data_IF_195843204805
#
_entry.id   IF_195843204805
#
_cell.length_a   1.000
_cell.length_b   1.000
_cell.length_c   1.000
_cell.angle_alpha   90.00
_cell.angle_beta   90.00
_cell.angle_gamma   90.00
#
_symmetry.space_group_name_H-M   'P 1'
#
loop_
_entity.id
_entity.type
_entity.pdbx_description
1 polymer ?
#
# COMPACT_ATOMS: atom_id res chain seq x y z
N UNK A 1 -59.51 -12.93 -2.94
CA UNK A 1 -58.15 -12.66 -3.37
C UNK A 1 -57.56 -13.87 -3.55
N UNK A 2 -57.19 -14.30 -4.84
CA UNK A 2 -56.12 -16.23 -5.20
C UNK A 2 -54.96 -16.02 -4.79
N UNK A 3 -54.15 -15.74 -3.88
CA UNK A 3 -52.78 -15.76 -3.32
C UNK A 3 -52.24 -16.95 -4.18
N UNK A 4 -52.09 -16.80 -5.10
CA UNK A 4 -51.03 -17.80 -5.42
C UNK A 4 -49.61 -18.15 -4.82
N UNK A 5 -49.62 -19.25 -4.17
CA UNK A 5 -48.61 -19.61 -3.73
C UNK A 5 -47.23 -19.88 -4.69
N UNK A 6 -46.34 -19.89 -4.65
CA UNK A 6 -45.04 -20.46 -5.80
C UNK A 6 -45.14 -21.70 -5.47
N UNK A 7 -44.99 -22.94 -6.30
CA UNK A 7 -44.98 -24.32 -5.93
C UNK A 7 -43.59 -24.44 -5.81
N UNK A 8 -43.30 -24.68 -4.57
CA UNK A 8 -42.03 -25.05 -3.91
C UNK A 8 -41.42 -26.52 -3.92
N UNK A 9 -40.64 -25.92 -5.19
CA UNK A 9 -40.34 -27.32 -5.25
C UNK A 9 -38.86 -28.64 -4.92
N UNK A 10 -39.97 -29.12 -3.51
CA UNK A 10 -38.51 -29.54 -3.13
C UNK A 10 -37.76 -30.55 -3.35
N UNK A 11 -37.79 -31.86 -4.82
CA UNK A 11 -37.04 -32.01 -5.93
C UNK A 11 -35.79 -31.82 -6.01
N UNK A 12 -35.94 -29.93 -6.90
CA UNK A 12 -34.83 -29.35 -7.51
C UNK A 12 -34.01 -28.83 -5.87
N UNK A 13 -34.40 -28.59 -4.94
CA UNK A 13 -33.40 -28.22 -3.55
C UNK A 13 -32.75 -29.42 -3.50
N UNK A 14 -33.31 -31.04 -3.37
CA UNK A 14 -33.03 -32.10 -3.00
C UNK A 14 -31.96 -32.41 -4.15
N UNK A 15 -32.04 -32.20 -5.33
CA UNK A 15 -31.21 -32.11 -6.14
C UNK A 15 -30.02 -31.54 -6.14
N UNK A 16 -30.22 -30.47 -5.97
CA UNK A 16 -29.09 -28.98 -5.92
C UNK A 16 -28.28 -29.53 -4.55
N UNK A 17 -29.31 -30.14 -3.12
CA UNK A 17 -28.19 -30.72 -2.33
C UNK A 17 -27.48 -32.02 -2.39
N UNK A 18 -28.28 -32.46 -3.51
CA UNK A 18 -27.03 -33.61 -4.31
C UNK A 18 -26.31 -33.40 -4.72
N UNK A 19 -26.19 -32.95 -5.45
CA UNK A 19 -25.01 -32.19 -6.04
C UNK A 19 -23.53 -30.98 -5.43
N UNK A 20 -23.78 -30.69 -4.13
CA UNK A 20 -23.65 -29.91 -3.35
C UNK A 20 -22.60 -30.82 -2.36
N UNK A 21 -23.25 -31.80 -2.19
CA UNK A 21 -22.69 -32.85 -1.43
C UNK A 21 -21.85 -33.67 -2.45
N UNK A 22 -22.21 -34.11 -3.46
CA UNK A 22 -21.12 -35.18 -4.41
C UNK A 22 -19.41 -33.71 -4.86
N UNK A 23 -20.07 -32.59 -4.97
CA UNK A 23 -18.75 -31.63 -5.36
C UNK A 23 -17.86 -31.77 -4.08
N UNK A 24 -18.42 -31.76 -2.82
CA UNK A 24 -17.42 -31.75 -1.44
C UNK A 24 -16.81 -33.30 -0.62
N UNK A 25 -17.63 -34.15 -2.20
CA UNK A 25 -16.81 -35.84 -1.43
C UNK A 25 -15.64 -35.21 -2.50
N UNK A 26 -15.86 -34.79 -3.76
CA UNK A 26 -15.07 -34.68 -4.64
C UNK A 26 -13.83 -34.03 -4.45
N UNK A 27 -14.08 -33.08 -3.86
CA UNK A 27 -13.15 -31.69 -3.12
C UNK A 27 -12.29 -32.73 -2.17
N UNK A 28 -12.83 -33.59 -1.38
CA UNK A 28 -11.94 -33.88 -0.28
C UNK A 28 -11.03 -35.37 -0.93
N UNK A 29 -11.89 -36.15 -2.06
CA UNK A 29 -11.07 -37.09 -2.84
C UNK A 29 -9.96 -36.73 -3.41
N UNK A 30 -10.15 -35.56 -3.87
CA UNK A 30 -8.89 -35.00 -4.35
C UNK A 30 -7.63 -34.20 -3.90
N UNK A 31 -7.95 -33.80 -2.91
CA UNK A 31 -7.17 -33.54 -1.64
C UNK A 31 -6.12 -34.72 -1.18
N UNK A 32 -7.20 -35.67 -0.84
CA UNK A 32 -6.51 -37.32 -0.73
C UNK A 32 -5.67 -37.93 -2.12
N UNK A 33 -5.86 -37.41 -2.91
CA UNK A 33 -4.74 -37.82 -4.04
C UNK A 33 -5.47 -38.91 -4.50
N UNK A 34 -6.95 -39.47 -4.36
CA UNK A 34 -7.21 -40.80 -4.62
C UNK A 34 -7.78 -40.80 -6.07
N UNK A 35 -8.11 -39.58 -7.29
CA UNK A 35 -8.95 -39.30 -7.89
C UNK A 35 -8.25 -38.56 -8.98
N UNK A 36 -8.18 -39.18 -9.94
CA UNK A 36 -7.71 -38.23 -11.29
C UNK A 36 -8.36 -37.00 -11.71
N UNK A 37 -7.36 -36.27 -11.83
CA UNK A 37 -8.20 -34.39 -11.87
C UNK A 37 -8.41 -34.30 -13.61
N UNK A 38 -9.32 -33.14 -13.85
CA UNK A 38 -9.80 -33.14 -15.27
C UNK A 38 -8.15 -32.34 -15.49
N UNK A 39 -7.20 -32.04 -16.14
CA UNK A 39 -6.43 -31.04 -16.10
C UNK A 39 -6.72 -30.30 -17.42
N UNK A 40 -6.32 -28.82 -17.25
CA UNK A 40 -6.33 -27.82 -17.74
C UNK A 40 -5.41 -27.94 -19.54
N UNK A 41 -5.42 -27.68 -20.31
CA UNK A 41 -4.54 -27.65 -21.46
C UNK A 41 -3.60 -26.82 -21.31
N UNK A 42 -2.14 -26.60 -21.26
CA UNK A 42 -0.90 -25.86 -21.27
C UNK A 42 -1.28 -24.55 -21.81
N UNK A 43 -2.04 -23.98 -22.42
CA UNK A 43 -2.57 -22.71 -22.47
C UNK A 43 -3.46 -21.94 -22.30
N UNK A 44 -4.50 -22.68 -21.95
CA UNK A 44 -5.25 -22.18 -20.28
C UNK A 44 -4.58 -21.96 -19.28
N UNK A 45 -4.03 -23.03 -18.70
CA UNK A 45 -2.48 -22.28 -17.55
C UNK A 45 -2.10 -21.81 -17.60
N UNK A 46 -1.47 -21.12 -18.67
CA UNK A 46 -0.42 -20.00 -19.16
C UNK A 46 -1.62 -18.74 -19.13
N UNK A 47 -2.89 -18.76 -19.40
CA UNK A 47 -3.74 -17.69 -19.50
C UNK A 47 -3.95 -16.94 -18.13
N UNK A 48 -4.57 -18.18 -17.55
CA UNK A 48 -5.01 -18.20 -16.12
C UNK A 48 -3.64 -18.05 -15.12
N UNK A 49 -2.55 -18.26 -15.13
CA UNK A 49 -1.47 -17.65 -14.90
C UNK A 49 -1.37 -16.27 -14.83
N UNK A 50 -0.90 -15.61 -15.85
CA UNK A 50 -0.82 -14.56 -16.17
C UNK A 50 -2.31 -13.45 -15.82
N UNK A 51 -3.09 -14.00 -15.68
CA UNK A 51 -4.56 -13.63 -14.96
C UNK A 51 -4.16 -13.03 -13.32
N UNK A 52 -3.75 -14.07 -12.77
CA UNK A 52 -3.69 -13.81 -11.46
C UNK A 52 -2.82 -12.75 -11.39
N UNK A 53 -1.40 -12.69 -12.04
CA UNK A 53 -0.03 -12.16 -11.79
C UNK A 53 -0.68 -10.63 -12.39
N UNK A 54 -1.32 -10.40 -13.09
CA UNK A 54 -1.98 -9.27 -13.61
C UNK A 54 -2.97 -8.91 -12.54
N UNK A 55 -3.99 -9.46 -12.12
CA UNK A 55 -4.57 -8.99 -10.82
C UNK A 55 -3.68 -8.67 -9.36
N UNK A 56 -3.00 -9.31 -8.80
CA UNK A 56 -1.94 -9.14 -7.68
C UNK A 56 -0.82 -8.12 -7.80
N UNK A 57 -0.69 -8.05 -9.32
CA UNK A 57 0.19 -6.82 -9.07
C UNK A 57 -0.69 -5.09 -9.46
N UNK A 58 -1.59 -5.22 -10.03
CA UNK A 58 -2.60 -4.30 -10.45
C UNK A 58 -3.06 -3.77 -9.15
N UNK A 59 -3.79 -5.01 -8.30
CA UNK A 59 -4.16 -4.71 -6.74
C UNK A 59 -2.83 -3.94 -5.78
N UNK A 60 -1.65 -4.36 -6.10
CA UNK A 60 -0.59 -3.56 -5.77
C UNK A 60 -0.16 -2.50 -5.61
N UNK A 61 0.04 -1.98 -7.45
CA UNK A 61 0.44 -1.04 -7.39
C UNK A 61 -1.11 -0.07 -7.15
N UNK A 62 -1.93 -0.36 -7.08
CA UNK A 62 -3.11 0.52 -6.76
C UNK A 62 -2.74 1.46 -5.35
N UNK A 63 -3.10 -0.11 -4.35
CA UNK A 63 -2.78 0.49 -3.14
C UNK A 63 -1.97 1.67 -2.85
N UNK A 64 -0.43 1.09 -3.23
CA UNK A 64 0.96 1.91 -2.90
C UNK A 64 1.35 3.17 -3.68
N UNK A 65 0.31 3.26 -5.00
CA UNK A 65 0.13 4.35 -5.33
C UNK A 65 -0.54 5.42 -4.69
N UNK A 66 -2.03 5.10 -4.36
CA UNK A 66 -2.81 6.16 -3.37
C UNK A 66 -2.22 5.94 -2.02
N UNK A 67 -1.55 5.11 -1.45
CA UNK A 67 -0.45 5.43 -0.31
C UNK A 67 0.21 6.83 -0.54
N UNK A 68 1.17 6.61 -1.21
CA UNK A 68 1.65 8.36 -1.82
C UNK A 68 0.52 9.06 -1.94
N UNK A 69 -0.18 9.31 -2.69
CA UNK A 69 -0.91 10.21 -3.19
C UNK A 69 -1.96 10.81 -1.62
N UNK A 70 -2.28 9.57 -0.90
CA UNK A 70 -2.91 9.71 0.27
C UNK A 70 -2.45 8.76 1.53
N UNK A 71 -1.32 9.79 2.10
CA UNK A 71 -0.98 8.97 3.24
C UNK A 71 -1.41 8.22 4.21
N UNK A 72 -2.67 8.72 4.59
CA UNK A 72 -3.56 8.89 5.70
C UNK A 72 -4.32 7.73 5.21
N UNK A 73 -4.65 6.88 6.24
CA UNK A 73 -5.53 6.07 5.69
C UNK A 73 -6.47 6.30 5.82
N UNK A 74 -6.97 6.78 6.94
CA UNK A 74 -8.68 6.79 7.29
C UNK A 74 -9.22 8.01 6.70
N UNK A 75 -8.17 8.71 6.04
CA UNK A 75 -8.42 9.60 4.28
C UNK A 75 -9.01 8.95 3.21
N UNK A 76 -8.35 7.63 2.94
CA UNK A 76 -8.21 7.17 2.03
C UNK A 76 -9.63 5.83 2.09
N UNK A 77 -9.75 5.44 3.77
CA UNK A 77 -11.56 4.83 3.70
C UNK A 77 -12.35 5.66 3.76
N UNK A 78 -12.27 7.44 3.83
CA UNK A 78 -13.12 8.27 4.12
C UNK A 78 -13.51 8.30 2.24
N UNK A 79 -12.76 8.89 1.80
CA UNK A 79 -12.54 9.35 0.55
C UNK A 79 -13.25 8.19 -0.29
N UNK A 80 -13.12 6.84 -0.06
CA UNK A 80 -13.86 5.73 -0.98
C UNK A 80 -14.74 5.83 -0.76
N UNK A 81 -15.73 5.97 0.46
CA UNK A 81 -16.68 5.81 0.97
C UNK A 81 -17.84 6.81 0.58
N UNK A 82 -17.17 8.37 0.30
CA UNK A 82 -17.66 9.55 -0.34
C UNK A 82 -17.98 9.43 -1.52
N UNK A 83 -16.85 8.23 -2.76
CA UNK A 83 -17.01 8.00 -4.08
C UNK A 83 -18.42 7.03 -4.29
N UNK A 84 -18.47 5.88 -3.48
CA UNK A 84 -19.27 4.70 -3.26
C UNK A 84 -20.68 5.89 -3.16
N UNK A 85 -20.98 6.73 -2.28
CA UNK A 85 -22.23 6.88 -2.07
C UNK A 85 -22.71 8.52 -2.68
N UNK A 86 -21.55 8.53 -3.96
CA UNK A 86 -21.73 9.88 -4.86
C UNK A 86 -22.18 11.60 -4.08
N UNK A 87 -21.29 11.82 -2.81
CA UNK A 87 -21.10 12.39 -2.06
C UNK A 87 -19.91 13.67 -2.16
N UNK A 88 -19.72 14.95 -2.67
CA UNK A 88 -18.51 15.28 -2.65
C UNK A 88 -17.70 15.04 -1.39
N UNK A 89 -16.28 15.08 -0.96
CA UNK A 89 -15.52 15.09 -0.54
C UNK A 89 -15.22 15.84 0.66
N UNK A 90 -14.90 15.97 1.73
CA UNK A 90 -14.66 16.52 2.67
C UNK A 90 -13.44 17.71 2.12
N UNK A 91 -13.29 19.24 1.95
CA UNK A 91 -12.55 20.24 1.66
C UNK A 91 -11.25 20.06 2.93
N UNK A 92 -10.09 18.87 2.89
CA UNK A 92 -9.36 19.02 3.80
C UNK A 92 -8.04 19.77 3.36
N UNK A 93 -7.39 20.85 4.26
CA UNK A 93 -6.45 20.94 3.92
C UNK A 93 -5.08 20.15 3.86
N UNK A 94 -4.82 20.62 2.56
CA UNK A 94 -2.87 19.71 2.95
C UNK A 94 -2.38 20.45 4.19
N UNK A 95 -1.15 19.59 4.18
CA UNK A 95 -0.52 20.18 5.31
C UNK A 95 0.26 21.40 4.92
N UNK A 96 0.77 21.83 3.81
CA UNK A 96 1.48 23.08 3.19
C UNK A 96 0.62 23.84 3.56
N UNK A 97 -0.91 23.75 3.08
CA UNK A 97 -2.11 24.61 3.37
C UNK A 97 -2.00 25.33 4.90
N UNK A 98 -2.09 24.59 5.99
CA UNK A 98 -2.07 24.61 7.36
C UNK A 98 -1.15 25.35 7.57
N UNK A 99 0.35 25.55 7.02
CA UNK A 99 1.28 25.83 7.36
C UNK A 99 1.18 27.53 7.02
N UNK A 100 0.67 27.55 5.61
CA UNK A 100 0.25 28.13 4.63
C UNK A 100 -0.38 29.65 5.44
N UNK A 101 -1.44 29.13 5.88
CA UNK A 101 -1.97 30.05 7.14
C UNK A 101 -1.57 30.81 8.18
N UNK A 102 -0.83 29.76 8.72
CA UNK A 102 -0.19 30.34 9.98
C UNK A 102 0.94 31.34 9.55
N UNK A 103 1.90 30.74 8.87
CA UNK A 103 2.99 31.94 8.68
C UNK A 103 1.90 32.91 7.85
N UNK A 104 0.86 32.83 7.25
CA UNK A 104 0.42 34.11 6.70
C UNK A 104 -0.09 35.48 8.10
N UNK A 105 -1.01 34.43 8.61
CA UNK A 105 -0.93 35.36 10.12
C UNK A 105 -0.45 35.70 11.00
N UNK A 106 0.39 34.80 10.93
CA UNK A 106 1.91 35.72 11.57
C UNK A 106 2.58 36.59 11.09
N UNK A 107 2.81 36.72 9.75
CA UNK A 107 3.18 37.53 8.79
C UNK A 107 2.64 38.86 9.37
N UNK A 108 1.09 38.81 9.77
CA UNK A 108 -0.02 39.86 9.81
C UNK A 108 0.67 40.70 11.15
N UNK A 109 0.55 39.55 12.47
CA UNK A 109 1.28 39.80 13.74
C UNK A 109 2.15 40.39 14.09
N UNK A 110 3.64 39.89 13.27
CA UNK A 110 4.64 40.45 13.57
C UNK A 110 4.90 41.37 13.17
N UNK A 111 3.96 41.92 12.17
CA UNK A 111 4.07 43.31 11.54
C UNK A 111 4.49 43.28 9.83
N UNK A 112 3.53 44.02 8.75
CA UNK A 112 3.54 43.58 7.79
C UNK A 112 4.19 44.68 6.71
N UNK A 113 4.97 45.37 7.63
CA UNK A 113 5.55 46.60 7.60
C UNK A 113 7.57 46.02 7.92
N UNK A 114 7.30 45.22 8.36
CA UNK A 114 8.95 44.49 8.64
C UNK A 114 9.26 43.45 7.52
N UNK A 115 10.62 43.26 7.32
CA UNK A 115 11.31 42.45 6.63
C UNK A 115 10.92 40.79 6.81
N UNK A 116 10.21 40.84 8.42
CA UNK A 116 10.74 38.90 8.35
C UNK A 116 8.58 39.21 8.68
N UNK A 117 8.19 39.94 8.86
CA UNK A 117 6.18 39.76 8.55
C UNK A 117 5.89 39.65 7.00
N UNK A 118 6.60 40.88 6.15
CA UNK A 118 6.99 40.39 4.36
C UNK A 118 7.67 39.01 4.17
N UNK A 119 8.29 38.61 4.77
CA UNK A 119 8.91 37.43 4.08
C UNK A 119 7.79 36.34 4.70
N UNK A 120 7.88 35.82 5.93
CA UNK A 120 6.28 35.15 5.88
C UNK A 120 5.30 34.92 5.58
N UNK A 121 4.84 36.13 4.78
CA UNK A 121 3.26 36.39 4.07
C UNK A 121 3.93 35.79 2.77
N UNK A 122 4.80 35.86 2.11
CA UNK A 122 5.55 35.56 0.62
C UNK A 122 5.68 34.01 0.95
N UNK A 123 6.61 33.65 2.05
CA UNK A 123 6.51 31.66 2.07
C UNK A 123 5.01 31.10 2.42
N UNK A 124 4.19 31.95 3.12
CA UNK A 124 2.82 31.72 3.28
C UNK A 124 2.14 31.35 2.01
N UNK A 125 2.01 32.53 1.01
CA UNK A 125 1.50 32.24 -0.30
C UNK A 125 2.45 31.22 -0.93
N UNK A 126 3.29 31.34 -1.18
CA UNK A 126 4.04 29.97 -2.09
C UNK A 126 3.18 28.60 -1.10
N UNK A 127 3.65 28.40 -0.10
CA UNK A 127 3.14 26.91 0.49
C UNK A 127 1.95 26.69 0.24
N UNK A 128 0.78 27.78 -0.09
CA UNK A 128 -0.51 27.91 -0.31
C UNK A 128 -0.58 27.37 -1.68
N UNK A 129 0.35 27.71 -2.18
CA UNK A 129 0.38 27.30 -4.29
C UNK A 129 0.67 26.21 -4.07
N UNK A 130 1.82 25.65 -3.61
CA UNK A 130 2.39 24.28 -3.59
C UNK A 130 1.52 22.83 -2.72
N UNK A 131 0.30 23.46 -1.77
CA UNK A 131 -0.85 22.83 -1.61
C UNK A 131 -1.96 22.57 -2.84
N UNK A 132 -2.25 23.74 -3.60
CA UNK A 132 -3.02 23.56 -4.62
C UNK A 132 -2.48 22.86 -5.78
N UNK A 133 -0.86 22.85 -5.92
CA UNK A 133 -0.23 21.90 -6.99
C UNK A 133 -0.51 20.30 -6.33
N UNK A 134 -0.81 20.28 -5.47
CA UNK A 134 -0.52 18.42 -4.36
C UNK A 134 -2.03 18.26 -4.77
N UNK A 135 -2.72 18.85 -4.65
CA UNK A 135 -4.08 18.72 -4.46
C UNK A 135 -4.78 18.17 -6.05
N UNK A 136 -3.96 19.43 -7.21
CA UNK A 136 -4.28 19.21 -8.40
C UNK A 136 -3.65 17.71 -8.87
N UNK A 137 -2.25 17.15 -8.24
CA UNK A 137 -1.80 16.28 -8.66
C UNK A 137 -2.46 14.59 -7.85
N UNK A 138 -2.98 14.97 -6.66
CA UNK A 138 -3.70 13.89 -6.84
C UNK A 138 -4.89 13.73 -7.04
N UNK A 139 -5.42 14.45 -7.53
CA UNK A 139 -7.09 14.91 -8.23
C UNK A 139 -6.52 14.00 -9.67
N UNK A 140 -5.46 14.80 -9.97
CA UNK A 140 -5.35 14.07 -11.96
C UNK A 140 -4.76 12.65 -12.19
N UNK A 141 -3.75 12.29 -10.79
CA UNK A 141 -3.43 10.82 -10.75
C UNK A 141 -4.61 9.49 -10.40
N UNK A 142 -5.21 10.70 -9.45
CA UNK A 142 -6.27 9.68 -9.74
C UNK A 142 -7.22 9.34 -10.77
N UNK A 143 -7.73 10.08 -11.49
CA UNK A 143 -8.41 10.01 -12.53
C UNK A 143 -7.52 9.40 -13.84
N UNK A 144 -6.18 8.88 -13.98
CA UNK A 144 -5.82 8.85 -15.37
C UNK A 144 -5.42 7.33 -15.06
N UNK A 145 -4.89 7.24 -13.46
CA UNK A 145 -3.95 5.98 -12.93
C UNK A 145 -5.10 4.90 -12.13
N UNK A 146 -5.33 5.47 -11.28
CA UNK A 146 -5.79 4.62 -10.11
C UNK A 146 -7.15 3.92 -10.14
N UNK A 147 -8.27 5.54 -10.62
CA UNK A 147 -9.42 4.87 -10.54
C UNK A 147 -9.61 3.87 -11.95
N UNK A 148 -9.08 4.20 -13.18
CA UNK A 148 -9.53 3.27 -14.01
C UNK A 148 -8.76 1.87 -13.73
N UNK A 149 -7.53 1.67 -13.22
CA UNK A 149 -7.33 -0.19 -12.25
C UNK A 149 -8.02 -0.41 -11.35
N UNK A 150 -8.85 0.16 -10.54
CA UNK A 150 -9.64 -0.11 -9.65
C UNK A 150 -10.93 -0.23 -10.46
N UNK A 151 -11.83 0.36 -11.67
CA UNK A 151 -12.22 -0.11 -12.21
C UNK A 151 -12.49 -1.29 -13.62
N UNK A 152 -10.97 -1.74 -13.49
CA UNK A 152 -10.86 -2.91 -14.23
C UNK A 152 -10.37 -3.79 -13.26
N UNK A 153 -10.09 -4.01 -11.65
CA UNK A 153 -10.08 -4.62 -10.74
C UNK A 153 -11.45 -5.31 -10.68
N UNK A 154 -12.60 -3.99 -10.16
CA UNK A 154 -13.78 -4.92 -9.76
C UNK A 154 -15.19 -5.09 -10.83
N UNK A 155 -14.37 -4.45 -12.17
CA UNK A 155 -15.07 -5.12 -13.19
C UNK A 155 -14.77 -6.32 -14.04
N UNK A 156 -13.89 -6.67 -14.92
CA UNK A 156 -13.06 -7.53 -15.65
C UNK A 156 -12.23 -8.89 -14.51
N UNK A 157 -11.54 -7.77 -13.80
CA UNK A 157 -11.27 -9.18 -13.12
C UNK A 157 -11.51 -9.89 -11.90
N UNK A 158 -13.22 -9.38 -11.53
CA UNK A 158 -14.30 -10.28 -10.70
C UNK A 158 -15.13 -11.26 -11.51
N UNK A 159 -15.39 -10.61 -12.24
CA UNK A 159 -16.02 -11.45 -13.40
C UNK A 159 -15.10 -13.06 -13.78
N UNK A 160 -13.69 -12.48 -14.06
CA UNK A 160 -12.94 -13.45 -14.60
C UNK A 160 -12.64 -14.76 -13.25
N UNK A 161 -12.84 -13.79 -12.00
CA UNK A 161 -12.73 -14.67 -10.90
C UNK A 161 -14.12 -15.59 -10.67
N UNK A 162 -15.44 -14.97 -10.89
CA UNK A 162 -16.57 -15.58 -10.68
C UNK A 162 -16.62 -17.01 -12.16
N UNK A 163 -16.03 -16.64 -13.15
CA UNK A 163 -16.16 -17.67 -14.23
C UNK A 163 -15.44 -18.87 -14.36
N UNK A 164 -14.19 -18.33 -13.52
CA UNK A 164 -13.13 -19.61 -12.96
C UNK A 164 -13.53 -20.39 -11.53
N UNK A 165 -14.73 -19.56 -11.08
CA UNK A 165 -15.31 -20.53 -9.98
C UNK A 165 -16.22 -20.99 -10.72
N UNK A 166 -17.10 -20.91 -11.24
CA UNK A 166 -18.16 -21.73 -12.04
C UNK A 166 -17.15 -23.25 -12.92
N UNK A 167 -16.52 -22.58 -13.71
CA UNK A 167 -15.62 -23.85 -14.10
C UNK A 167 -14.96 -24.62 -13.80
N UNK A 168 -14.18 -24.43 -12.42
CA UNK A 168 -14.10 -25.18 -11.34
C UNK A 168 -15.33 -25.93 -10.77
N UNK A 169 -16.12 -25.47 -10.25
CA UNK A 169 -17.94 -26.34 -10.67
C UNK A 169 -18.09 -27.34 -11.37
N UNK A 170 -18.09 -26.78 -12.48
CA UNK A 170 -18.52 -27.51 -13.78
C UNK A 170 -17.16 -28.79 -13.60
N UNK A 171 -16.31 -28.63 -13.36
CA UNK A 171 -15.05 -29.51 -13.35
C UNK A 171 -15.40 -30.62 -12.46
N UNK A 172 -15.76 -30.26 -11.23
CA UNK A 172 -16.44 -31.32 -10.22
C UNK A 172 -17.30 -32.09 -10.48
N UNK A 173 -18.08 -31.60 -11.42
CA UNK A 173 -19.76 -32.45 -11.94
C UNK A 173 -18.88 -33.12 -12.93
N UNK A 174 -18.14 -32.49 -13.60
CA UNK A 174 -18.26 -33.78 -14.64
C UNK A 174 -17.07 -34.75 -14.17
N UNK A 175 -16.50 -34.69 -13.17
CA UNK A 175 -15.32 -35.59 -12.40
C UNK A 175 -16.26 -37.18 -12.08
N UNK A 176 -17.35 -36.08 -11.14
CA UNK A 176 -18.12 -36.96 -9.92
C UNK A 176 -18.71 -37.96 -11.08
N UNK A 177 -19.54 -37.34 -12.29
CA UNK A 177 -20.40 -38.40 -13.70
C UNK A 177 -18.86 -39.19 -14.27
N UNK A 178 -18.19 -38.98 -14.69
CA UNK A 178 -17.13 -39.99 -14.55
C UNK A 178 -16.91 -41.33 -13.96
N UNK A 179 -17.12 -40.79 -12.71
CA UNK A 179 -17.11 -41.62 -11.48
C UNK A 179 -18.23 -42.76 -11.77
N UNK A 180 -19.44 -41.68 -11.62
CA UNK A 180 -20.52 -42.84 -11.56
C UNK A 180 -20.79 -43.76 -12.89
N UNK A 181 -20.31 -43.09 -14.05
CA UNK A 181 -19.99 -43.90 -15.12
C UNK A 181 -19.78 -45.22 -14.77
N UNK A 182 -18.28 -45.30 -14.74
CA UNK A 182 -17.35 -46.08 -14.03
C UNK A 182 -18.21 -47.33 -12.67
N UNK A 183 -18.55 -46.94 -11.71
CA UNK A 183 -19.30 -47.67 -11.21
C UNK A 183 -20.66 -48.07 -12.07
N UNK A 184 -21.47 -47.39 -12.85
CA UNK A 184 -22.48 -47.90 -13.34
C UNK A 184 -21.81 -49.64 -14.20
N UNK A 185 -20.93 -49.06 -14.88
CA UNK A 185 -19.99 -50.33 -15.62
C UNK A 185 -19.79 -51.10 -14.62
N UNK A 186 -19.26 -51.16 -13.72
CA UNK A 186 -18.73 -52.13 -12.35
C UNK A 186 -20.31 -52.79 -12.26
N UNK A 187 -21.26 -52.71 -12.38
CA UNK A 187 -22.39 -53.14 -12.21
C UNK A 187 -23.13 -53.76 -13.14
N UNK A 188 -22.24 -54.19 -14.62
CA UNK A 188 -23.23 -54.61 -15.37
C UNK A 188 -23.15 -55.62 -15.51
N UNK A 189 -24.45 -57.09 -15.47
CA UNK A 189 -23.71 -58.01 -14.94
C UNK A 189 -24.24 -58.92 -13.87
N UNK A 190 -24.63 -57.82 -12.83
CA UNK A 190 -25.32 -57.89 -11.36
C UNK A 190 -26.65 -58.35 -11.45
N UNK A 191 -27.42 -58.85 -10.73
CA UNK A 191 -28.39 -59.32 -10.30
C UNK A 191 -29.05 -57.69 -9.84
N UNK A 192 -29.98 -56.98 -10.60
CA UNK A 192 -31.13 -55.59 -10.33
C UNK A 192 -31.46 -55.98 -8.68
N UNK A 193 -30.86 -54.71 -8.03
CA UNK A 193 -31.29 -55.28 -6.41
C UNK A 193 -32.51 -54.23 -6.29
N UNK A 194 -32.95 -52.97 -7.31
CA UNK A 194 -33.69 -51.67 -6.87
C UNK A 194 -34.76 -51.66 -7.83
N UNK A 195 -35.05 -52.74 -8.77
CA UNK A 195 -35.97 -52.38 -9.88
C UNK A 195 -35.58 -51.66 -11.14
N UNK A 196 -34.60 -51.27 -11.06
CA UNK A 196 -33.82 -50.62 -12.43
C UNK A 196 -32.94 -51.32 -12.98
N UNK A 197 -33.06 -51.94 -14.06
CA UNK A 197 -31.81 -52.88 -14.47
C UNK A 197 -30.18 -51.73 -14.92
N UNK A 198 -29.61 -52.42 -14.97
CA UNK A 198 -28.18 -52.15 -14.67
C UNK A 198 -27.65 -51.19 -16.14
N UNK A 199 -28.15 -52.05 -17.05
CA UNK A 199 -28.01 -51.17 -18.14
C UNK A 199 -29.15 -49.73 -18.58
N UNK A 200 -30.17 -49.62 -18.02
CA UNK A 200 -30.76 -48.78 -17.73
C UNK A 200 -29.92 -47.38 -16.84
N UNK A 201 -29.41 -48.01 -15.91
CA UNK A 201 -28.62 -46.90 -14.72
C UNK A 201 -27.20 -46.32 -15.37
N UNK A 202 -26.88 -47.49 -16.47
CA UNK A 202 -25.64 -47.70 -17.37
C UNK A 202 -25.82 -46.28 -17.63
N UNK A 203 -26.66 -46.42 -18.79
CA UNK A 203 -27.58 -45.22 -19.98
C UNK A 203 -27.78 -43.89 -19.68
N UNK A 204 -28.31 -44.08 -18.56
CA UNK A 204 -28.60 -42.78 -18.15
C UNK A 204 -27.40 -41.32 -16.99
N UNK A 205 -26.13 -42.77 -16.88
CA UNK A 205 -24.97 -42.28 -16.28
C UNK A 205 -24.21 -41.64 -17.27
N UNK A 206 -24.57 -42.73 -18.55
CA UNK A 206 -23.67 -41.87 -19.52
C UNK A 206 -24.40 -40.72 -20.21
N UNK A 207 -25.71 -40.74 -20.38
CA UNK A 207 -26.32 -39.56 -20.24
C UNK A 207 -26.09 -38.09 -19.65
N UNK A 208 -25.69 -38.50 -18.60
CA UNK A 208 -25.33 -37.26 -17.35
C UNK A 208 -24.13 -37.03 -17.81
N UNK A 209 -23.15 -37.69 -17.94
CA UNK A 209 -21.45 -37.33 -18.36
C UNK A 209 -21.54 -36.32 -19.81
N UNK A 210 -22.52 -36.90 -20.44
CA UNK A 210 -22.37 -36.24 -21.86
C UNK A 210 -22.97 -34.68 -21.61
N UNK A 211 -23.96 -34.63 -20.87
CA UNK A 211 -24.47 -33.24 -20.00
C UNK A 211 -23.69 -32.26 -19.38
N UNK A 212 -22.66 -32.96 -18.63
CA UNK A 212 -21.53 -32.43 -17.84
C UNK A 212 -20.38 -32.18 -18.37
N UNK A 213 -20.02 -32.73 -19.51
CA UNK A 213 -18.57 -32.24 -20.33
C UNK A 213 -19.53 -31.49 -21.45
N UNK A 214 -20.57 -31.17 -22.09
CA UNK A 214 -20.97 -30.00 -22.65
C UNK A 214 -20.78 -28.47 -21.87
N UNK A 215 -20.92 -29.00 -20.52
CA UNK A 215 -21.08 -27.51 -20.05
C UNK A 215 -20.05 -27.37 -19.21
N UNK A 216 -19.12 -28.04 -19.19
CA UNK A 216 -17.68 -27.88 -18.78
C UNK A 216 -16.97 -27.06 -19.81
N UNK A 217 -17.12 -27.87 -21.06
CA UNK A 217 -16.61 -27.37 -22.58
C UNK A 217 -17.09 -25.90 -22.96
N UNK A 218 -18.26 -25.38 -22.49
CA UNK A 218 -18.85 -24.08 -22.78
C UNK A 218 -18.57 -23.38 -21.92
N UNK A 219 -18.32 -23.62 -20.93
CA UNK A 219 -18.04 -23.21 -19.54
C UNK A 219 -16.12 -22.74 -19.41
N UNK A 220 -15.15 -23.62 -19.99
CA UNK A 220 -13.93 -23.17 -20.58
C UNK A 220 -13.66 -22.18 -22.00
N UNK A 221 -14.73 -22.66 -22.13
CA UNK A 221 -14.69 -21.79 -23.61
C UNK A 221 -14.44 -20.15 -23.36
N UNK A 222 -15.85 -19.84 -22.40
CA UNK A 222 -16.08 -18.44 -21.52
C UNK A 222 -15.38 -18.00 -20.76
N UNK A 223 -14.31 -19.15 -20.21
CA UNK A 223 -13.47 -18.33 -19.30
C UNK A 223 -12.18 -18.02 -20.08
N UNK A 224 -11.84 -18.91 -20.77
CA UNK A 224 -10.65 -19.26 -22.11
C UNK A 224 -10.29 -17.41 -22.59
N UNK A 225 -11.86 -17.00 -23.05
CA UNK A 225 -12.23 -15.93 -23.98
C UNK A 225 -11.93 -14.51 -22.67
N UNK A 226 -12.13 -14.81 -21.57
CA UNK A 226 -12.14 -13.71 -20.69
C UNK A 226 -10.10 -13.23 -20.55
N UNK A 227 -10.05 -14.47 -20.39
CA UNK A 227 -8.89 -15.06 -19.73
C UNK A 227 -7.71 -14.48 -21.19
N UNK A 228 -8.14 -14.64 -22.18
CA UNK A 228 -7.05 -13.74 -23.36
C UNK A 228 -7.18 -12.31 -23.48
N UNK A 229 -8.62 -11.68 -23.52
CA UNK A 229 -8.81 -10.64 -22.91
C UNK A 229 -7.85 -9.21 -22.37
N UNK A 230 -7.15 -10.08 -21.14
CA UNK A 230 -6.62 -9.39 -20.23
C UNK A 230 -5.45 -8.63 -21.04
N UNK A 231 -4.69 -9.39 -22.33
CA UNK A 231 -3.96 -8.79 -23.49
C UNK A 231 -4.39 -7.23 -23.65
N UNK A 232 -5.42 -6.83 -23.92
CA UNK A 232 -6.12 -5.98 -24.50
C UNK A 232 -5.69 -4.67 -23.27
N UNK A 233 -6.68 -5.35 -21.98
CA UNK A 233 -6.82 -4.49 -20.66
C UNK A 233 -5.16 -4.29 -20.34
N UNK A 234 -4.58 -4.77 -20.19
CA UNK A 234 -2.53 -4.51 -20.56
C UNK A 234 -2.35 -3.23 -21.24
N UNK A 235 -2.49 -3.28 -22.61
CA UNK A 235 -2.32 -2.20 -22.89
C UNK A 235 -2.98 -1.24 -22.69
N UNK A 236 -3.91 -0.93 -22.05
CA UNK A 236 -4.78 0.29 -21.34
C UNK A 236 -3.88 0.36 -20.45
N UNK A 237 -3.73 -0.37 -19.50
CA UNK A 237 -2.57 -0.08 -18.33
C UNK A 237 -1.31 0.46 -18.62
N UNK A 238 -0.37 0.26 -19.85
CA UNK A 238 0.53 0.75 -19.94
C UNK A 238 0.27 2.90 -20.65
N UNK A 239 -0.73 2.83 -20.93
CA UNK A 239 -1.12 3.89 -21.24
C UNK A 239 -1.71 4.64 -19.71
N UNK A 240 -2.08 4.25 -18.65
CA UNK A 240 -2.04 4.69 -17.56
C UNK A 240 -1.27 5.09 -17.04
N UNK A 241 -0.41 4.22 -16.92
CA UNK A 241 1.23 3.93 -16.50
C UNK A 241 1.71 5.42 -17.47
N UNK A 242 2.07 5.75 -18.36
CA UNK A 242 2.57 7.03 -19.36
C UNK A 242 1.72 8.22 -18.47
N UNK A 243 0.36 8.30 -18.72
CA UNK A 243 -0.07 9.64 -17.97
C UNK A 243 -0.07 10.01 -16.07
N UNK A 244 -0.03 8.80 -15.76
CA UNK A 244 0.87 8.82 -14.07
C UNK A 244 2.05 9.25 -14.02
N UNK A 245 3.09 9.15 -14.96
CA UNK A 245 4.71 9.51 -14.74
C UNK A 245 4.27 11.23 -15.58
N UNK A 246 3.85 11.33 -16.67
CA UNK A 246 3.87 12.62 -17.43
C UNK A 246 2.43 13.74 -16.41
N UNK A 247 1.96 13.20 -15.21
CA UNK A 247 0.87 13.90 -14.20
C UNK A 247 2.31 14.03 -13.29
N UNK A 248 3.06 13.13 -12.77
CA UNK A 248 4.22 13.26 -11.80
C UNK A 248 5.28 14.43 -12.21
N UNK A 249 5.47 14.60 -13.35
CA UNK A 249 6.59 15.27 -13.97
C UNK A 249 6.07 16.88 -14.00
N UNK A 250 4.77 16.86 -14.41
CA UNK A 250 4.06 18.08 -14.31
C UNK A 250 4.07 18.56 -12.73
N UNK A 251 3.56 17.96 -11.90
CA UNK A 251 3.22 18.26 -10.59
C UNK A 251 4.72 18.66 -10.23
N UNK A 252 5.95 18.04 -9.67
CA UNK A 252 7.58 18.50 -9.77
C UNK A 252 7.73 19.83 -10.34
N UNK A 253 7.24 20.18 -11.72
CA UNK A 253 8.11 20.91 -12.70
C UNK A 253 6.91 22.23 -11.81
N UNK A 254 6.01 22.17 -11.96
CA UNK A 254 5.45 23.22 -11.10
C UNK A 254 5.32 23.54 -9.80
N UNK A 255 5.99 22.97 -8.89
CA UNK A 255 6.52 23.26 -7.28
C UNK A 255 7.86 24.08 -7.55
N UNK A 256 8.71 23.59 -8.45
CA UNK A 256 9.89 24.12 -8.96
C UNK A 256 9.75 25.53 -9.64
N UNK A 257 8.80 26.22 -10.35
CA UNK A 257 8.53 27.03 -10.74
C UNK A 257 7.89 28.19 -9.49
N UNK A 258 7.29 27.59 -8.42
CA UNK A 258 6.73 28.58 -7.37
C UNK A 258 8.00 28.85 -6.50
N UNK A 259 8.60 27.34 -6.17
CA UNK A 259 9.65 27.69 -5.01
C UNK A 259 10.95 28.77 -5.85
N UNK A 260 11.06 28.70 -7.26
CA UNK A 260 11.68 29.58 -8.20
C UNK A 260 11.53 30.97 -7.91
N UNK A 261 10.83 31.29 -7.94
CA UNK A 261 9.41 32.62 -7.55
C UNK A 261 9.51 33.31 -6.20
N UNK A 262 9.50 32.51 -5.22
CA UNK A 262 9.65 32.68 -3.82
C UNK A 262 10.93 32.85 -4.00
N UNK A 263 12.26 32.04 -4.53
CA UNK A 263 13.53 32.59 -3.93
C UNK A 263 13.98 34.03 -4.45
N UNK A 264 12.92 34.51 -5.54
CA UNK A 264 12.91 35.83 -6.27
C UNK A 264 12.68 36.94 -5.63
N UNK A 265 11.05 36.34 -4.87
CA UNK A 265 10.71 37.69 -4.01
C UNK A 265 11.17 37.71 -2.85
N UNK A 266 12.10 36.33 -2.53
CA UNK A 266 12.63 37.01 -0.83
C UNK A 266 13.84 37.82 -1.31
N UNK A 267 14.63 37.38 -2.24
CA UNK A 267 15.85 38.18 -2.86
C UNK A 267 15.35 39.66 -3.15
N UNK A 268 14.19 40.15 -3.53
CA UNK A 268 13.90 41.48 -3.72
C UNK A 268 13.51 42.26 -2.26
N UNK A 269 13.09 41.25 -1.38
CA UNK A 269 12.55 42.54 -0.33
C UNK A 269 14.34 42.21 0.62
N UNK A 270 15.05 42.49 0.78
CA UNK A 270 16.46 42.70 0.95
C UNK A 270 16.10 42.13 2.22
N UNK A 271 17.15 41.04 2.36
CA UNK A 271 17.47 39.97 3.55
C UNK A 271 19.02 39.85 3.88
N UNK A 272 19.41 39.21 4.97
CA UNK A 272 20.71 37.99 4.86
C UNK A 272 20.62 37.59 3.76
N UNK A 273 22.06 37.26 3.39
CA UNK A 273 22.50 36.34 2.08
C UNK A 273 21.96 34.95 2.55
N UNK A 274 21.50 34.17 1.95
CA UNK A 274 20.47 32.69 2.26
C UNK A 274 21.64 31.86 2.58
N UNK A 275 22.00 31.18 3.77
CA UNK A 275 22.58 30.51 4.21
C UNK A 275 23.08 29.33 3.39
N UNK A 276 24.14 28.82 2.76
CA UNK A 276 24.00 27.87 2.07
C UNK A 276 24.99 26.51 2.58
N UNK A 277 24.53 25.76 2.68
CA UNK A 277 24.58 24.52 3.41
C UNK A 277 26.06 24.07 2.60
N UNK A 278 27.50 23.69 3.23
CA UNK A 278 28.62 23.44 2.86
C UNK A 278 28.86 22.54 2.04
N UNK A 279 28.17 21.56 1.65
CA UNK A 279 27.88 20.19 0.79
C UNK A 279 27.55 20.62 -0.43
N UNK A 280 27.19 21.69 -0.84
CA UNK A 280 26.83 22.24 -2.24
C UNK A 280 27.81 22.91 -3.31
N UNK A 281 28.63 23.31 -2.50
CA UNK A 281 29.92 24.45 -3.29
C UNK A 281 30.89 23.28 -4.04
N UNK A 282 30.63 21.92 -3.96
CA UNK A 282 31.80 21.17 -4.81
C UNK A 282 30.61 20.76 -6.39
N UNK A 283 29.56 21.24 -6.38
CA UNK A 283 28.81 20.90 -7.96
C UNK A 283 28.68 21.81 -8.71
N UNK A 284 29.17 23.39 -8.88
CA UNK A 284 29.49 24.54 -9.77
C UNK A 284 30.82 25.20 -10.02
N UNK A 285 31.45 24.89 -9.24
CA UNK A 285 32.85 25.36 -8.97
C UNK A 285 33.90 25.15 -10.89
N UNK A 286 33.10 25.28 -11.79
CA UNK A 286 33.98 25.39 -13.14
C UNK A 286 33.13 26.19 -13.95
N UNK A 287 33.82 27.96 -13.95
CA UNK A 287 33.75 28.79 -15.08
C UNK A 287 33.89 30.09 -14.52
N UNK A 288 35.28 30.23 -13.90
CA UNK A 288 35.24 31.99 -14.57
C UNK A 288 37.14 32.18 -14.14
N UNK A 289 37.80 32.92 -15.48
CA UNK A 289 39.11 33.03 -15.14
C UNK A 289 39.19 34.45 -14.92
N UNK A 290 40.53 34.26 -13.51
CA UNK A 290 41.12 35.49 -13.52
C UNK A 290 40.56 36.86 -13.50
N UNK A 291 41.54 37.86 -12.89
CA UNK A 291 43.04 37.66 -12.15
C UNK A 291 43.18 38.98 -11.08
N UNK A 292 44.00 38.79 -10.10
CA UNK A 292 44.89 39.80 -9.50
C UNK A 292 44.69 39.84 -8.39
N UNK A 293 45.88 39.79 -7.77
CA UNK A 293 46.43 40.54 -6.34
C UNK A 293 47.31 39.84 -5.22
N UNK A 294 48.14 39.92 -4.40
CA UNK A 294 48.77 39.34 -3.14
C UNK A 294 48.56 39.76 -2.18
N UNK A 295 48.91 38.96 -0.94
CA UNK A 295 49.96 38.72 -0.01
C UNK A 295 49.21 38.15 1.31
N UNK A 296 51.02 37.68 1.77
CA UNK A 296 50.76 36.40 2.72
C UNK A 296 50.87 36.86 4.19
N UNK A 297 51.14 35.49 4.85
CA UNK A 297 51.58 35.61 6.13
C UNK A 297 50.73 36.23 7.17
N UNK A 298 49.90 35.98 8.41
CA UNK A 298 50.79 35.38 9.89
C UNK A 298 50.39 34.23 10.38
N UNK A 299 51.15 33.26 11.00
CA UNK A 299 50.98 32.46 12.09
C UNK A 299 50.94 33.10 13.24
N UNK A 300 50.33 32.36 14.40
CA UNK A 300 50.35 32.86 15.77
C UNK A 300 49.36 31.90 16.65
N UNK A 301 50.37 30.44 17.12
CA UNK A 301 49.40 29.52 18.13
C UNK A 301 49.19 29.29 19.00
N UNK A 302 48.77 28.40 20.19
CA UNK A 302 49.08 27.86 21.22
C UNK A 302 48.05 29.04 22.48
N UNK A 303 46.86 28.23 23.30
CA UNK A 303 47.51 26.90 24.28
C UNK A 303 46.41 26.91 25.46
N UNK A 304 45.89 25.30 25.25
CA UNK A 304 45.71 25.30 27.03
C UNK A 304 45.92 25.48 28.29
N UNK A 305 45.18 26.22 29.15
CA UNK A 305 44.72 24.63 30.05
C UNK A 305 44.50 25.89 31.56
N UNK A 306 43.89 24.72 32.51
CA UNK A 306 43.57 25.19 33.90
C UNK A 306 42.66 25.74 34.51
N UNK A 307 41.22 25.08 35.16
CA UNK A 307 40.90 24.79 36.51
C UNK A 307 40.62 25.30 37.49
N UNK A 308 39.98 25.90 38.18
CA UNK A 308 39.08 25.54 39.63
C UNK A 308 38.25 25.63 40.38
N UNK A 309 38.16 25.10 40.79
CA UNK A 309 36.65 24.50 41.43
C UNK A 309 36.47 25.57 42.68
N UNK A 310 34.50 25.68 42.79
CA UNK A 310 34.49 26.09 43.89
C UNK A 310 32.90 25.12 44.02
N UNK A 311 32.21 24.47 45.29
CA UNK A 311 31.62 23.91 45.80
C UNK A 311 30.53 24.95 46.46
N UNK A 312 29.08 24.74 46.40
CA UNK A 312 28.20 25.17 47.17
C UNK A 312 26.68 24.45 47.07
N UNK A 313 26.12 24.15 47.97
CA UNK A 313 24.94 23.35 48.50
C UNK A 313 23.48 23.87 47.93
N UNK A 314 22.79 22.60 46.98
CA UNK A 314 21.57 23.00 46.65
C UNK A 314 20.82 21.56 45.96
N UNK A 315 19.75 21.39 46.75
CA UNK A 315 19.14 20.38 45.89
C UNK A 315 18.20 21.13 44.60
N UNK A 316 18.46 20.24 43.29
CA UNK A 316 17.63 20.61 42.33
C UNK A 316 17.77 19.30 41.41
N UNK A 317 16.75 18.88 40.69
CA UNK A 317 16.64 17.80 39.56
C UNK A 317 17.35 18.27 38.62
N UNK A 318 18.59 17.31 38.50
CA UNK A 318 19.35 17.60 37.65
C UNK A 318 19.12 17.02 36.38
N UNK A 319 18.88 17.90 35.12
CA UNK A 319 18.72 18.02 33.15
C UNK A 319 20.22 17.67 33.67
N UNK A 320 20.86 16.27 33.41
CA UNK A 320 22.24 15.95 32.80
C UNK A 320 21.51 15.35 31.04
N UNK A 321 22.57 16.35 30.18
CA UNK A 321 22.33 15.58 28.88
C UNK A 321 23.03 14.15 28.86
N UNK A 322 21.53 13.60 28.34
CA UNK A 322 22.36 11.91 28.14
C UNK A 322 23.16 11.64 26.94
N UNK A 323 24.13 10.87 27.29
CA UNK A 323 25.50 10.80 26.02
C UNK A 323 24.61 9.13 25.82
N UNK A 324 24.65 9.12 24.23
CA UNK A 324 23.85 8.17 23.25
C UNK A 324 25.10 7.35 22.71
N UNK A 325 25.59 6.59 22.82
CA UNK A 325 26.52 5.69 22.07
C UNK A 325 25.78 5.08 21.20
N UNK A 326 25.96 5.62 20.23
CA UNK A 326 25.06 5.30 18.30
C UNK A 326 25.52 3.95 18.03
N UNK A 327 26.33 3.25 18.71
CA UNK A 327 26.81 1.89 17.70
C UNK A 327 26.35 0.77 18.95
N UNK A 328 25.65 0.96 19.44
CA UNK A 328 24.55 -0.28 20.37
C UNK A 328 23.32 -0.33 20.06
N UNK A 329 22.72 0.27 18.84
CA UNK A 329 21.24 0.27 18.59
C UNK A 329 21.15 -0.60 18.17
N UNK A 330 19.23 -1.28 19.03
CA UNK A 330 19.09 -2.79 18.32
C UNK A 330 17.79 -2.51 17.41
N UNK A 331 17.37 -2.73 16.35
CA UNK A 331 15.26 -2.58 16.00
C UNK A 331 14.47 -3.44 17.06
N UNK A 332 13.57 -2.14 16.93
CA UNK A 332 12.72 -2.63 18.22
C UNK A 332 11.29 -2.46 16.99
N UNK A 333 10.21 -3.25 17.40
CA UNK A 333 9.04 -3.16 16.95
C UNK A 333 8.08 -2.30 17.74
N UNK A 334 7.52 -1.47 17.52
CA UNK A 334 6.64 -0.74 18.63
C UNK A 334 5.33 -1.60 18.82
N UNK A 335 4.48 -1.68 19.86
CA UNK A 335 3.43 -2.91 20.17
C UNK A 335 2.58 -1.75 20.19
N UNK A 336 2.24 -0.51 20.65
CA UNK A 336 1.33 0.45 20.38
C UNK A 336 1.56 1.98 20.51
N UNK A 337 0.69 2.44 20.19
CA UNK A 337 1.25 4.11 19.56
C UNK A 337 1.50 5.05 20.87
N UNK A 338 2.21 5.43 21.24
CA UNK A 338 2.30 6.56 22.26
C UNK A 338 2.68 8.20 22.07
N UNK A 339 2.05 9.08 22.47
CA UNK A 339 2.13 10.40 22.17
C UNK A 339 2.95 10.68 23.42
N UNK A 340 4.06 11.60 22.77
CA UNK A 340 5.68 11.90 23.75
C UNK A 340 4.80 13.15 24.97
N UNK A 341 4.93 12.90 26.35
CA UNK A 341 4.38 14.13 27.62
C UNK A 341 5.01 14.79 27.29
N UNK A 342 6.16 15.48 26.98
CA UNK A 342 7.30 16.32 26.50
C UNK A 342 8.20 16.28 25.31
N UNK A 343 8.96 17.00 25.58
CA UNK A 343 10.07 17.25 24.49
C UNK A 343 11.19 16.56 24.43
N UNK A 344 11.31 15.86 25.73
CA UNK A 344 12.27 14.39 26.07
C UNK A 344 11.57 13.33 25.41
N UNK A 345 10.31 13.08 25.23
CA UNK A 345 9.88 11.60 24.66
C UNK A 345 9.74 11.70 23.25
N UNK A 346 9.76 10.63 22.83
CA UNK A 346 9.63 10.30 20.96
C UNK A 346 8.09 9.45 20.93
N UNK A 347 7.56 10.26 19.80
CA UNK A 347 5.99 9.63 19.42
C UNK A 347 6.21 8.43 18.76
N UNK A 348 5.65 7.71 19.21
CA UNK A 348 5.27 6.36 18.67
C UNK A 348 3.96 6.06 17.92
N UNK A 349 4.26 5.40 17.16
CA UNK A 349 3.10 4.70 16.30
C UNK A 349 3.17 3.14 16.20
N UNK A 350 1.84 2.24 16.40
CA UNK A 350 1.93 0.92 16.51
C UNK A 350 2.31 0.35 15.19
N UNK A 351 3.02 -0.63 15.01
CA UNK A 351 3.56 -1.82 13.85
C UNK A 351 5.12 -1.03 13.81
N UNK A 352 5.35 -0.04 14.14
CA UNK A 352 6.73 0.72 13.71
C UNK A 352 8.22 0.12 13.54
N UNK A 353 8.85 -0.05 13.08
CA UNK A 353 9.96 -0.55 13.51
C UNK A 353 10.71 0.80 13.84
N UNK A 354 11.63 0.89 14.73
CA UNK A 354 12.90 2.21 15.45
C UNK A 354 14.25 1.71 16.07
N UNK A 355 14.84 2.26 15.95
CA UNK A 355 15.95 1.60 16.70
C UNK A 355 16.23 2.37 18.17
N UNK A 356 16.26 1.38 19.27
CA UNK A 356 16.59 1.60 20.87
C UNK A 356 17.61 1.43 21.34
N UNK A 357 18.56 1.50 22.06
CA UNK A 357 19.16 1.24 23.23
C UNK A 357 19.16 1.69 24.75
N UNK A 358 19.97 1.15 25.67
CA UNK A 358 19.73 1.48 27.02
C UNK A 358 19.70 2.74 27.28
N UNK A 359 19.61 3.68 28.17
CA UNK A 359 19.44 4.80 28.88
C UNK A 359 20.85 4.58 29.57
N UNK A 360 21.62 5.91 29.52
CA UNK A 360 22.89 5.93 30.82
C UNK A 360 22.56 6.96 31.11
N UNK A 361 22.26 7.29 32.37
CA UNK A 361 21.77 5.91 33.51
C UNK A 361 20.74 5.16 33.32
N UNK A 362 20.77 4.06 33.44
CA UNK A 362 20.03 2.68 33.22
C UNK A 362 18.45 3.36 33.83
N UNK A 363 17.65 3.07 33.04
CA UNK A 363 16.11 3.64 33.65
C UNK A 363 15.42 2.13 32.94
N UNK A 364 14.69 1.20 33.81
CA UNK A 364 13.81 0.26 34.42
C UNK A 364 12.80 0.93 33.04
N UNK A 365 11.98 1.93 33.13
CA UNK A 365 11.08 2.63 32.44
C UNK A 365 10.67 2.47 31.06
N UNK A 366 12.52 3.68 31.04
CA UNK A 366 12.79 3.83 29.86
C UNK A 366 13.51 3.45 28.91
N UNK A 367 13.63 3.94 27.42
CA UNK A 367 14.66 3.40 26.55
C UNK A 367 15.17 4.86 25.64
N UNK A 368 16.04 4.97 24.97
CA UNK A 368 15.95 5.99 24.18
C UNK A 368 16.22 5.36 22.76
N UNK A 369 14.98 5.85 22.15
CA UNK A 369 15.06 5.62 20.66
C UNK A 369 15.53 6.81 19.77
N UNK A 370 16.00 6.27 18.07
CA UNK A 370 15.86 7.14 17.22
C UNK A 370 14.83 6.76 15.86
N UNK A 371 14.34 7.71 15.69
CA UNK A 371 13.58 7.05 14.07
C UNK A 371 13.74 8.05 13.08
N UNK A 372 15.03 8.14 12.05
CA UNK A 372 15.40 8.76 11.36
C UNK A 372 15.89 10.37 11.85
N UNK A 373 15.64 11.15 11.68
CA UNK A 373 16.43 11.94 12.38
C UNK A 373 16.09 12.66 13.97
N UNK A 374 14.57 12.32 14.22
CA UNK A 374 14.25 12.65 15.53
C UNK A 374 14.70 11.17 17.12
N UNK A 375 14.61 11.79 17.82
CA UNK A 375 15.30 10.82 19.00
C UNK A 375 14.48 11.13 19.91
N UNK A 376 14.43 10.87 21.10
CA UNK A 376 13.79 10.90 22.23
C UNK A 376 13.36 9.21 23.25
N UNK A 377 13.14 9.65 24.38
CA UNK A 377 13.56 8.26 25.25
C UNK A 377 11.66 7.73 25.03
N UNK A 378 11.43 6.97 24.86
CA UNK A 378 10.06 5.60 24.75
C UNK A 378 9.94 4.68 25.78
N UNK A 379 8.68 4.36 26.32
CA UNK A 379 8.37 3.39 27.95
C UNK A 379 9.05 1.89 26.96
N UNK A 380 9.82 1.50 27.85
CA UNK A 380 10.27 -0.35 27.39
C UNK A 380 9.18 -0.65 26.88
N UNK A 381 7.95 -0.31 27.83
CA UNK A 381 6.56 -1.44 27.96
C UNK A 381 5.89 -1.47 26.43
N UNK A 382 6.80 -0.38 25.74
CA UNK A 382 5.57 0.08 24.47
C UNK A 382 6.55 -0.50 22.99
N UNK A 383 7.70 -1.56 23.51
CA UNK A 383 8.61 -1.81 22.15
C UNK A 383 9.20 -3.58 22.41
N UNK A 384 9.04 -3.96 21.35
CA UNK A 384 9.91 -5.22 21.46
C UNK A 384 10.76 -5.78 20.48
N UNK A 385 12.23 -5.75 21.01
CA UNK A 385 13.05 -5.86 20.88
C UNK A 385 12.79 -6.88 19.54
N UNK A 386 13.64 -6.65 18.09
CA UNK A 386 13.53 -7.77 17.38
C UNK A 386 15.10 -8.02 17.37
N UNK A 387 15.07 -9.77 17.32
CA UNK A 387 16.56 -10.60 17.67
C UNK A 387 17.06 -10.72 16.03
N UNK A 388 17.82 -10.20 15.34
CA UNK A 388 18.93 -10.26 14.35
C UNK A 388 19.67 -11.85 14.13
N UNK A 389 18.98 -12.81 14.18
CA UNK A 389 19.17 -13.90 14.37
C UNK A 389 18.10 -15.12 13.28
N UNK A 390 18.68 -15.85 12.11
CA UNK A 390 18.15 -16.87 11.34
C UNK A 390 16.97 -16.96 10.61
N UNK A 391 16.55 -16.54 9.26
CA UNK A 391 15.80 -17.36 8.58
C UNK A 391 16.64 -17.24 7.35
N UNK A 392 17.58 -17.74 7.69
CA UNK A 392 18.20 -18.55 6.02
C UNK A 392 18.24 -19.97 6.68
N UNK A 393 17.48 -21.00 5.49
CA UNK A 393 16.85 -22.38 4.97
C UNK A 393 15.88 -22.67 5.71
N UNK A 394 14.57 -22.53 4.70
CA UNK A 394 14.24 -23.73 3.72
C UNK A 394 12.76 -22.91 2.89
#
# INVERSE_FOLDING_TARGET
>A
MNINLPHFNMKNLVKEAGSTISRVVQLTEEKLGTTERTEYDLHFQNLAERADVTKTWTEKLVKDTESVLIPNPQNRVEDYIFEKIEKSKPKRLSNLEHLALDMIEAGGDFGQDLPYGQALIKVGQAEQKLGQCEHDFIATSGICFTQPLRKFLEGEMKTISKERGILDTKRLDLDACKNRVKKARSMLGQQSKDGISPEAALEQAERDLRVAQAEFDRQSEITKLLLDGISTSQASHLRHLHAFIQTQVRYYKQCGDVMEQLQRELANLGGPTPYIPLDQSNASASKSNAPGGPSATRAGPGNNNSSSSQASTGHRPTNQPMHVNTDQMQRARVLCSYDAKDHTELNLNANEVIFVTECSPVNEDYMYAKQGLMKGLVPRAFVEMLDEEHDVTL
#
